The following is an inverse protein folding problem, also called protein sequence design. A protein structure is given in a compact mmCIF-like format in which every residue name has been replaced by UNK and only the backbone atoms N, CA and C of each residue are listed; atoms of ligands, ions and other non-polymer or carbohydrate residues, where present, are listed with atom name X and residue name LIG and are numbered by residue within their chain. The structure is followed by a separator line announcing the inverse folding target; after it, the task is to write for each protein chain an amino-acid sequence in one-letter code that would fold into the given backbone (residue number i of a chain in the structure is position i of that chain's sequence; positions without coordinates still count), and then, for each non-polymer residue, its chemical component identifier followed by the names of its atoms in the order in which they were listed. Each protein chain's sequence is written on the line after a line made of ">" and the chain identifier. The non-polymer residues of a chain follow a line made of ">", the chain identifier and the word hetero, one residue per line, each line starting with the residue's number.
data_IF_536846501800
#
_entry.id   IF_536846501800
#
_cell.length_a   1.000
_cell.length_b   1.000
_cell.length_c   1.000
_cell.angle_alpha   90.00
_cell.angle_beta   90.00
_cell.angle_gamma   90.00
#
_symmetry.space_group_name_H-M   'P 1'
#
loop_
_entity.id
_entity.type
_entity.pdbx_description
1 polymer ?
#
# COMPACT_ATOMS: atom_id res chain seq x y z
N UNK A 1 4.07 -6.80 -4.14
CA UNK A 1 3.68 -6.58 -5.57
C UNK A 1 2.67 -5.28 -5.64
N UNK A 2 2.43 -4.32 -6.66
CA UNK A 2 1.49 -3.37 -6.99
C UNK A 2 1.67 -2.77 -8.30
N UNK A 3 0.85 -2.01 -8.09
CA UNK A 3 0.53 -0.68 -8.88
C UNK A 3 -0.23 0.09 -8.65
N UNK A 4 0.38 1.69 -9.10
CA UNK A 4 0.22 2.71 -8.50
C UNK A 4 0.04 3.78 -9.81
N UNK A 5 -0.96 4.94 -9.95
CA UNK A 5 -1.51 5.74 -11.00
C UNK A 5 -1.38 6.96 -10.31
N UNK A 6 -1.07 8.13 -10.72
CA UNK A 6 -1.34 9.76 -10.96
C UNK A 6 -2.77 9.82 -11.18
N UNK A 7 -3.59 10.70 -9.62
CA UNK A 7 -4.71 11.15 -9.61
C UNK A 7 -5.00 12.70 -9.76
N UNK A 8 -3.78 13.13 -9.80
CA UNK A 8 -3.68 14.38 -9.83
C UNK A 8 -2.11 15.29 -9.47
N UNK A 9 -1.96 16.21 -9.34
CA UNK A 9 -0.95 16.90 -8.99
C UNK A 9 0.29 16.44 -7.98
N UNK A 10 -0.32 15.98 -7.25
CA UNK A 10 0.99 15.52 -5.93
C UNK A 10 -0.37 13.98 -5.35
N UNK A 11 -1.11 13.77 -6.15
CA UNK A 11 -2.19 12.52 -5.69
C UNK A 11 -1.73 10.94 -6.16
N UNK A 12 -1.83 9.65 -5.57
CA UNK A 12 -1.85 8.56 -6.39
C UNK A 12 -2.87 7.72 -6.22
N UNK A 13 -3.33 6.95 -6.34
CA UNK A 13 -3.81 5.73 -6.35
C UNK A 13 -3.07 4.32 -6.35
N UNK A 14 -3.26 3.70 -4.98
CA UNK A 14 -1.76 2.90 -4.83
C UNK A 14 -2.77 1.23 -4.17
N UNK A 15 -2.46 0.06 -5.35
CA UNK A 15 -2.71 -0.93 -4.83
C UNK A 15 -1.37 -2.08 -4.48
N UNK A 16 -1.39 -2.16 -3.50
CA UNK A 16 -0.37 -3.44 -2.87
C UNK A 16 -0.65 -4.43 -2.42
N UNK A 17 0.16 -5.54 -3.07
CA UNK A 17 0.00 -6.69 -2.00
C UNK A 17 1.04 -7.62 -1.31
N UNK A 18 0.91 -8.13 -0.35
CA UNK A 18 1.71 -8.73 0.44
C UNK A 18 1.36 -10.10 0.40
N UNK A 19 2.46 -10.65 0.38
CA UNK A 19 2.58 -12.70 0.32
C UNK A 19 3.88 -12.98 0.87
N UNK A 20 3.52 -14.22 1.63
CA UNK A 20 4.49 -15.02 2.04
C UNK A 20 4.84 -15.90 0.43
N UNK A 21 6.32 -15.49 -0.02
CA UNK A 21 6.46 -16.35 -1.40
C UNK A 21 6.85 -17.86 -0.85
N UNK A 22 7.23 -17.86 0.56
CA UNK A 22 7.90 -19.17 0.78
C UNK A 22 6.41 -20.22 1.36
N UNK A 23 5.08 -19.82 2.42
CA UNK A 23 4.54 -20.72 2.56
C UNK A 23 2.72 -20.18 2.18
N UNK A 24 2.56 -20.66 0.59
CA UNK A 24 1.31 -19.77 0.23
C UNK A 24 -0.12 -20.57 0.88
N UNK A 25 -0.09 -20.88 2.38
CA UNK A 25 -1.35 -21.01 3.41
C UNK A 25 -1.56 -19.54 3.96
N UNK A 26 -0.08 -18.74 3.80
CA UNK A 26 -0.83 -17.38 4.49
C UNK A 26 -1.72 -16.90 3.60
N UNK A 27 -2.71 -16.35 3.93
CA UNK A 27 -3.51 -15.32 3.16
C UNK A 27 -3.15 -14.29 3.07
N UNK A 28 -3.36 -13.95 1.34
CA UNK A 28 -3.14 -13.16 0.69
C UNK A 28 -3.83 -11.48 1.68
N UNK A 29 -2.89 -10.37 1.22
CA UNK A 29 -3.52 -8.96 1.86
C UNK A 29 -3.19 -7.87 0.70
N UNK A 30 -4.05 -7.23 0.86
CA UNK A 30 -4.26 -6.40 -0.17
C UNK A 30 -4.55 -5.04 0.66
N UNK A 31 -3.59 -3.39 0.26
CA UNK A 31 -4.01 -2.80 0.79
C UNK A 31 -3.92 -1.93 -0.54
N UNK A 32 -5.00 -1.16 -0.31
CA UNK A 32 -5.56 0.08 -1.69
C UNK A 32 -5.60 1.31 -0.77
N UNK A 33 -4.91 2.58 -1.08
CA UNK A 33 -4.55 3.69 -0.63
C UNK A 33 -4.90 4.93 -1.61
N UNK A 34 -5.64 5.56 -1.12
CA UNK A 34 -5.05 7.15 -1.75
C UNK A 34 -4.02 8.12 -0.86
N UNK A 35 -2.61 8.28 -1.61
CA UNK A 35 -1.52 8.83 -1.18
C UNK A 35 -1.42 10.25 -1.85
N UNK A 36 -1.20 11.29 -0.87
CA UNK A 36 -0.79 12.46 -1.21
C UNK A 36 0.02 12.68 -0.35
N UNK A 37 1.35 13.68 -1.56
CA UNK A 37 2.37 14.17 -1.41
C UNK A 37 1.98 15.42 -1.14
N UNK A 38 3.07 16.07 0.25
CA UNK A 38 2.80 17.72 0.57
C UNK A 38 3.82 18.23 -0.53
N UNK A 39 4.16 19.39 -0.08
CA UNK A 39 4.59 20.12 -0.94
C UNK A 39 6.52 19.98 -1.02
N UNK A 40 6.81 19.57 -0.55
CA UNK A 40 8.22 19.38 -0.99
C UNK A 40 8.71 17.86 -1.51
N UNK A 41 7.45 16.89 -1.41
CA UNK A 41 7.21 15.51 -1.61
C UNK A 41 8.17 14.57 -0.85
N UNK A 42 8.55 15.18 0.36
CA UNK A 42 9.32 14.20 1.28
C UNK A 42 8.23 13.74 2.14
N UNK A 43 7.33 13.83 2.44
CA UNK A 43 5.99 13.35 3.30
C UNK A 43 4.95 13.15 2.80
N UNK A 44 3.91 11.87 2.76
CA UNK A 44 2.90 11.77 2.62
C UNK A 44 1.79 11.57 3.49
N UNK A 45 0.20 11.40 2.90
CA UNK A 45 -0.33 11.01 3.56
C UNK A 45 -2.03 10.31 2.87
N UNK A 46 -2.94 9.50 3.79
CA UNK A 46 -3.97 9.61 3.14
C UNK A 46 -4.80 8.36 3.89
N UNK A 47 -5.83 8.37 3.19
CA UNK A 47 -6.99 6.74 3.80
C UNK A 47 -5.79 5.74 2.77
N UNK A 48 -6.45 4.72 3.32
CA UNK A 48 -6.22 3.45 2.80
C UNK A 48 -7.89 2.36 3.37
N UNK A 49 -7.65 1.34 2.72
CA UNK A 49 -8.72 0.48 2.82
C UNK A 49 -7.19 -1.15 2.90
N UNK A 50 -7.30 -2.03 3.87
CA UNK A 50 -6.52 -3.35 3.96
C UNK A 50 -7.89 -4.60 4.28
N UNK A 51 -7.22 -5.46 3.56
CA UNK A 51 -8.01 -6.41 3.41
C UNK A 51 -7.00 -7.79 3.86
N UNK A 52 -7.24 -9.23 4.08
CA UNK A 52 -7.14 -10.39 4.56
C UNK A 52 -7.89 -11.07 3.38
N UNK A 53 -7.28 -11.62 2.39
CA UNK A 53 -7.89 -12.46 1.88
C UNK A 53 -7.13 -14.18 1.56
N UNK A 54 -8.30 -14.96 1.27
CA UNK A 54 -8.21 -16.35 1.39
C UNK A 54 -7.89 -16.87 -0.10
N UNK A 55 -7.80 -17.94 -0.13
CA UNK A 55 -6.48 -18.67 -1.61
C UNK A 55 -8.18 -18.98 -2.24
N UNK A 56 -9.18 -18.98 -1.87
CA UNK A 56 -10.68 -18.66 -2.49
C UNK A 56 -10.94 -17.30 -3.06
N UNK A 57 -10.30 -16.38 -2.80
CA UNK A 57 -10.31 -15.00 -2.90
C UNK A 57 -11.69 -14.20 -1.88
N UNK A 58 -11.93 -15.37 -0.90
CA UNK A 58 -12.73 -14.27 0.17
C UNK A 58 -11.92 -13.65 0.98
N UNK A 59 -13.11 -12.52 1.07
CA UNK A 59 -12.22 -11.50 1.94
C UNK A 59 -12.32 -11.74 3.81
N UNK A 60 -11.39 -12.05 4.86
CA UNK A 60 -11.41 -12.81 5.76
C UNK A 60 -11.67 -11.54 6.56
N UNK A 61 -11.07 -10.58 6.81
CA UNK A 61 -10.98 -8.82 7.15
C UNK A 61 -10.53 -8.12 6.35
N UNK A 62 -11.64 -6.68 7.24
CA UNK A 62 -10.89 -5.80 6.17
C UNK A 62 -11.26 -4.34 7.15
N UNK A 63 -10.04 -3.76 7.10
CA UNK A 63 -10.16 -2.48 8.03
C UNK A 63 -9.87 -1.43 7.00
N UNK A 64 -10.43 -0.13 7.41
CA UNK A 64 -10.52 0.85 6.72
C UNK A 64 -9.70 2.32 7.61
N UNK A 65 -8.33 2.95 7.60
CA UNK A 65 -7.59 3.52 7.82
C UNK A 65 -7.08 5.23 7.73
N UNK A 66 -6.40 5.81 8.36
CA UNK A 66 -5.31 6.70 7.34
C UNK A 66 -3.97 6.40 7.82
N UNK A 67 -2.83 7.25 7.51
CA UNK A 67 -1.65 6.61 7.27
C UNK A 67 -0.81 8.15 6.88
N UNK A 68 0.19 7.75 7.73
CA UNK A 68 1.55 8.90 7.29
C UNK A 68 2.57 8.22 7.21
N UNK A 69 3.40 8.74 6.40
CA UNK A 69 4.84 8.66 5.94
C UNK A 69 5.67 9.54 5.65
N UNK A 70 6.82 9.23 5.90
CA UNK A 70 8.46 10.15 5.23
C UNK A 70 9.24 9.51 4.06
N UNK A 71 9.73 10.02 3.51
CA UNK A 71 10.23 9.45 2.24
C UNK A 71 11.49 9.42 3.08
N UNK A 72 11.94 7.95 3.05
CA UNK A 72 13.26 7.31 3.58
C UNK A 72 14.52 7.82 2.15
N UNK A 73 15.89 8.35 2.95
CA UNK A 73 16.90 8.13 2.48
C UNK A 73 17.45 6.91 1.57
N UNK A 74 18.25 7.15 0.46
CA UNK A 74 18.74 5.44 -0.24
C UNK A 74 19.53 5.32 0.62
N UNK A 75 19.63 4.19 1.10
CA UNK A 75 20.76 3.42 1.58
C UNK A 75 21.45 2.73 0.35
N UNK A 76 22.48 3.13 -0.14
CA UNK A 76 23.41 2.07 -1.45
C UNK A 76 23.56 0.89 -1.18
N UNK A 77 23.61 0.17 -2.05
CA UNK A 77 23.51 -1.34 -2.07
C UNK A 77 25.30 -1.08 -2.57
N UNK A 78 26.34 -1.20 -1.74
CA UNK A 78 27.41 -1.70 -2.08
C UNK A 78 27.77 -2.32 -3.18
#
# INVERSE_FOLDING_TARGET
>A
MGEWIRTGPREFAVTVFFFDAQDTTVPLQRSRLRLTLDQSGDAFSGPFRYEVIDNDGNVLFSDDGSFTGKRLNIVPLD
#
